data_IF_594836143493
#
_entry.id   IF_594836143493
#
_cell.length_a   1.000
_cell.length_b   1.000
_cell.length_c   1.000
_cell.angle_alpha   90.00
_cell.angle_beta   90.00
_cell.angle_gamma   90.00
#
_symmetry.space_group_name_H-M   'P 1'
#
loop_
_entity.id
_entity.type
_entity.pdbx_description
1 polymer ?
#
# COMPACT_ATOMS: atom_id res chain seq x y z
N UNK A 1 -9.46 -24.17 2.99
CA UNK A 1 -10.15 -22.73 4.09
C UNK A 1 -9.35 -21.68 3.91
N UNK A 2 -9.44 -20.46 4.10
CA UNK A 2 -9.37 -19.17 3.57
C UNK A 2 -8.24 -18.94 4.98
N UNK A 3 -7.20 -19.06 5.38
CA UNK A 3 -6.53 -17.99 6.72
C UNK A 3 -7.08 -17.45 7.17
N UNK A 4 -7.77 -17.04 8.89
CA UNK A 4 -7.43 -15.79 9.33
C UNK A 4 -6.77 -15.11 9.36
N UNK A 5 -6.68 -13.38 9.31
CA UNK A 5 -5.67 -12.21 8.82
C UNK A 5 -4.85 -12.69 10.01
N UNK A 6 -4.88 -13.01 11.68
CA UNK A 6 -3.93 -13.08 11.83
C UNK A 6 -2.77 -14.62 11.88
N UNK A 7 -3.42 -15.40 11.09
CA UNK A 7 -2.52 -16.53 10.60
C UNK A 7 -1.76 -15.89 9.46
N UNK A 8 -2.28 -15.04 8.51
CA UNK A 8 -1.73 -14.47 7.42
C UNK A 8 -0.50 -13.50 7.98
N UNK A 9 -0.64 -12.93 8.89
CA UNK A 9 0.61 -12.01 9.48
C UNK A 9 2.17 -13.12 9.93
N UNK A 10 1.81 -14.11 10.19
CA UNK A 10 2.50 -15.37 10.41
C UNK A 10 2.69 -16.31 9.49
N UNK A 11 2.58 -16.22 8.56
CA UNK A 11 2.63 -17.56 7.53
C UNK A 11 1.74 -17.46 6.29
N UNK A 12 2.82 -17.56 5.28
CA UNK A 12 2.03 -17.27 3.79
C UNK A 12 1.68 -18.20 3.26
N UNK A 13 0.54 -18.90 2.23
CA UNK A 13 0.26 -20.23 2.41
C UNK A 13 1.62 -21.02 0.85
N UNK A 14 2.10 -20.25 0.68
CA UNK A 14 2.95 -20.95 -0.28
C UNK A 14 3.96 -21.25 0.53
N UNK A 15 4.40 -21.18 1.81
CA UNK A 15 5.54 -21.38 2.58
C UNK A 15 5.78 -22.90 2.84
N UNK A 16 4.90 -23.19 2.61
CA UNK A 16 4.66 -25.42 2.31
C UNK A 16 5.63 -25.68 1.54
N UNK A 17 5.92 -25.65 0.51
CA UNK A 17 7.09 -25.73 -0.65
C UNK A 17 7.86 -24.92 -0.98
N UNK A 18 8.61 -23.64 -0.24
CA UNK A 18 9.49 -23.30 -0.35
C UNK A 18 10.12 -22.62 1.33
N UNK A 19 10.41 -24.02 1.32
CA UNK A 19 11.82 -24.79 2.95
C UNK A 19 13.00 -23.65 1.99
N UNK A 20 13.36 -22.44 2.71
CA UNK A 20 14.61 -22.11 2.22
C UNK A 20 16.08 -23.53 3.08
N UNK A 21 16.74 -23.40 2.34
CA UNK A 21 18.42 -24.20 2.44
C UNK A 21 18.54 -25.18 3.74
N UNK A 22 17.99 -24.11 4.95
CA UNK A 22 18.35 -24.93 5.81
C UNK A 22 16.98 -25.37 7.03
N UNK A 23 16.11 -24.70 6.22
CA UNK A 23 14.39 -25.29 7.05
C UNK A 23 13.65 -23.99 8.13
N UNK A 24 14.64 -22.46 8.19
CA UNK A 24 14.66 -21.44 9.51
C UNK A 24 12.95 -21.01 9.23
N UNK A 25 12.48 -20.94 10.24
CA UNK A 25 11.41 -20.60 10.87
C UNK A 25 10.99 -18.93 10.35
N UNK A 26 12.53 -18.60 10.62
CA UNK A 26 12.36 -16.91 10.18
C UNK A 26 12.80 -16.62 8.75
N UNK A 27 12.16 -15.80 7.93
CA UNK A 27 12.82 -15.97 6.70
C UNK A 27 13.93 -15.37 6.85
N UNK A 28 15.06 -15.64 5.88
CA UNK A 28 16.43 -14.85 6.02
C UNK A 28 16.37 -13.74 5.64
N UNK A 29 17.09 -12.92 5.64
CA UNK A 29 17.89 -11.58 5.43
C UNK A 29 18.87 -11.92 4.26
N UNK A 30 18.24 -11.76 2.68
CA UNK A 30 19.12 -11.81 2.02
C UNK A 30 19.96 -10.53 1.73
N UNK A 31 20.91 -9.79 2.52
CA UNK A 31 21.53 -8.85 1.91
C UNK A 31 23.01 -8.61 1.12
N UNK A 32 22.61 -8.84 -0.35
CA UNK A 32 23.20 -9.29 -1.55
C UNK A 32 22.73 -7.96 -2.45
N UNK A 33 23.85 -7.71 -3.24
CA UNK A 33 23.72 -6.28 -4.25
C UNK A 33 23.19 -7.77 -5.66
N UNK A 34 23.90 -8.73 -5.83
CA UNK A 34 24.36 -9.25 -6.94
C UNK A 34 24.28 -10.94 -6.79
N UNK A 35 23.71 -12.02 -7.42
CA UNK A 35 23.34 -13.41 -7.56
C UNK A 35 24.38 -13.83 -8.44
N UNK A 36 24.41 -14.84 -7.77
CA UNK A 36 25.93 -15.89 -8.83
C UNK A 36 25.02 -16.54 -9.49
N UNK A 37 25.12 -16.91 -11.08
CA UNK A 37 24.18 -17.28 -11.85
C UNK A 37 25.13 -19.32 -11.72
N UNK A 38 24.49 -19.63 -12.01
CA UNK A 38 24.91 -21.18 -12.47
C UNK A 38 26.01 -21.74 -13.20
N UNK A 39 25.31 -21.07 -14.58
CA UNK A 39 26.19 -20.94 -15.67
C UNK A 39 25.23 -19.78 -16.97
N UNK A 40 25.79 -19.89 -17.99
CA UNK A 40 25.65 -18.94 -18.88
C UNK A 40 24.38 -19.18 -19.46
N UNK A 41 23.46 -18.42 -19.19
CA UNK A 41 22.06 -19.04 -19.55
C UNK A 41 20.85 -18.77 -18.40
N UNK A 42 21.64 -19.83 -17.54
CA UNK A 42 20.79 -20.18 -16.21
C UNK A 42 21.03 -19.19 -14.99
N UNK A 43 19.64 -18.76 -14.70
CA UNK A 43 19.16 -17.62 -13.01
C UNK A 43 18.86 -18.64 -12.04
N UNK A 44 19.25 -18.17 -11.16
CA UNK A 44 18.14 -18.65 -9.94
C UNK A 44 16.96 -18.03 -9.99
N UNK A 45 16.58 -17.22 -10.61
CA UNK A 45 15.43 -16.34 -10.31
C UNK A 45 15.94 -14.84 -9.96
N UNK A 46 16.89 -14.54 -9.54
CA UNK A 46 17.75 -13.77 -9.16
C UNK A 46 18.69 -13.05 -9.27
N UNK A 47 19.28 -12.06 -9.81
CA UNK A 47 19.98 -11.23 -10.46
C UNK A 47 20.78 -10.13 -9.70
N UNK A 48 19.79 -9.16 -9.34
CA UNK A 48 20.47 -7.92 -8.91
C UNK A 48 19.38 -7.55 -7.85
N UNK A 49 19.69 -7.09 -6.84
CA UNK A 49 18.17 -6.29 -5.65
C UNK A 49 17.71 -5.90 -5.79
N UNK A 50 18.05 -4.52 -6.69
CA UNK A 50 17.23 -3.78 -7.19
C UNK A 50 15.75 -3.88 -8.08
N UNK A 51 15.90 -5.30 -8.71
CA UNK A 51 15.43 -5.94 -9.59
C UNK A 51 14.29 -6.85 -8.47
N UNK A 52 14.84 -7.81 -7.87
CA UNK A 52 14.40 -9.15 -7.20
C UNK A 52 15.40 -9.04 -5.78
N UNK A 53 14.61 -9.41 -4.39
CA UNK A 53 15.20 -9.89 -3.65
C UNK A 53 14.65 -10.33 -2.60
N UNK A 54 15.18 -11.91 -2.24
CA UNK A 54 14.54 -12.71 -1.61
C UNK A 54 13.55 -12.33 -0.42
N UNK A 55 14.29 -11.74 0.31
CA UNK A 55 13.63 -11.09 1.67
C UNK A 55 12.16 -9.89 1.95
N UNK A 56 12.63 -9.23 0.36
CA UNK A 56 11.52 -8.00 -0.25
C UNK A 56 10.52 -8.91 -0.93
N UNK A 57 10.58 -9.85 -1.37
CA UNK A 57 9.27 -10.46 -2.12
C UNK A 57 8.81 -11.39 -1.00
N UNK A 58 9.30 -11.97 -0.31
CA UNK A 58 8.56 -12.50 0.93
C UNK A 58 7.50 -11.36 1.41
N UNK A 59 7.99 -10.48 1.79
CA UNK A 59 7.17 -9.30 2.86
C UNK A 59 6.15 -8.54 1.54
N UNK A 60 6.80 -8.79 0.42
CA UNK A 60 5.55 -7.93 -0.89
C UNK A 60 4.38 -9.31 -0.79
N UNK A 61 4.54 -10.41 -0.74
CA UNK A 61 3.64 -11.76 -0.65
C UNK A 61 2.89 -11.78 0.24
N UNK A 62 3.40 -11.34 1.60
CA UNK A 62 2.88 -11.17 2.97
C UNK A 62 1.61 -10.14 2.52
N UNK A 63 2.35 -8.54 2.19
CA UNK A 63 1.67 -7.65 2.41
C UNK A 63 0.45 -7.77 1.47
N UNK A 64 0.47 -8.67 0.06
CA UNK A 64 -0.40 -9.05 -0.91
C UNK A 64 -1.31 -9.58 -0.35
N UNK A 65 -0.96 -11.13 0.37
CA UNK A 65 -2.18 -11.78 1.23
C UNK A 65 -3.09 -11.30 1.86
N UNK A 66 -2.23 -10.21 3.08
CA UNK A 66 -2.88 -9.23 3.56
C UNK A 66 -4.28 -8.69 2.80
N UNK A 67 -4.05 -7.83 2.09
CA UNK A 67 -4.66 -7.38 1.18
C UNK A 67 -5.66 -7.50 0.45
N UNK A 68 -5.65 -9.21 0.46
CA UNK A 68 -6.25 -10.02 -0.84
C UNK A 68 -5.67 -9.04 -2.34
N UNK A 69 -4.87 -9.19 -2.64
CA UNK A 69 -4.03 -8.44 -3.55
C UNK A 69 -3.57 -9.43 -4.35
N UNK A 70 -3.44 -9.91 -5.69
CA UNK A 70 -2.26 -10.54 -6.37
C UNK A 70 -0.74 -10.44 -6.71
N UNK A 71 -0.80 -8.88 -5.75
CA UNK A 71 0.62 -8.40 -6.05
C UNK A 71 0.77 -7.45 -5.33
N UNK A 72 1.90 -7.14 -4.55
CA UNK A 72 2.65 -5.97 -4.04
C UNK A 72 3.79 -5.93 -3.86
N UNK A 73 4.19 -4.35 -3.82
CA UNK A 73 5.68 -3.77 -4.14
C UNK A 73 6.19 -3.12 -3.04
N UNK A 74 6.88 -3.24 -2.38
CA UNK A 74 8.16 -2.68 -1.34
C UNK A 74 8.45 -1.58 -1.45
N UNK A 75 8.21 -0.41 -1.04
CA UNK A 75 9.14 0.86 -1.07
C UNK A 75 9.91 1.73 -0.19
N UNK A 76 10.71 2.16 -0.06
CA UNK A 76 11.41 2.72 1.16
C UNK A 76 10.83 4.04 2.15
N UNK A 77 9.58 4.46 1.43
CA UNK A 77 8.86 4.85 1.96
C UNK A 77 7.64 4.86 1.52
N UNK A 78 6.08 5.58 1.85
CA UNK A 78 4.89 5.44 1.72
C UNK A 78 5.01 6.57 0.12
N UNK A 79 6.00 8.10 0.67
CA UNK A 79 6.07 8.68 0.00
C UNK A 79 6.61 8.11 -1.80
N UNK A 80 7.76 7.56 -1.55
CA UNK A 80 7.97 6.71 -2.47
C UNK A 80 7.22 5.40 -3.83
N UNK A 81 6.46 5.06 -2.62
CA UNK A 81 5.18 4.54 -3.26
C UNK A 81 4.31 5.31 -3.99
N UNK A 82 3.92 6.25 -3.62
CA UNK A 82 3.14 7.23 -4.16
C UNK A 82 3.52 8.22 -5.34
N UNK A 83 4.64 8.07 -5.45
CA UNK A 83 5.40 8.74 -6.42
C UNK A 83 5.62 7.90 -7.71
N UNK A 84 5.72 6.52 -7.11
CA UNK A 84 5.91 5.64 -8.50
C UNK A 84 4.84 5.26 -9.08
N UNK A 85 3.54 5.54 -7.89
CA UNK A 85 2.04 5.49 -8.72
C UNK A 85 1.70 6.17 -9.63
N UNK A 86 2.15 7.86 -9.22
CA UNK A 86 1.91 9.07 -10.33
C UNK A 86 2.41 8.69 -11.81
N UNK A 87 3.73 7.78 -11.76
CA UNK A 87 4.32 7.13 -13.30
C UNK A 87 3.40 6.52 -14.01
N UNK A 88 2.03 6.00 -13.23
CA UNK A 88 0.76 5.33 -13.89
C UNK A 88 0.22 6.66 -15.37
N UNK A 89 0.48 8.01 -14.65
CA UNK A 89 -0.22 9.30 -15.40
C UNK A 89 0.75 9.70 -16.71
N UNK A 90 0.28 10.02 -17.38
CA UNK A 90 0.78 11.19 -18.55
C UNK A 90 0.19 12.75 -18.33
N UNK A 91 1.33 13.36 -19.09
CA UNK A 91 0.63 14.78 -19.10
C UNK A 91 -0.54 15.29 -19.85
N UNK A 92 -1.68 15.86 -19.08
CA UNK A 92 -2.75 16.15 -19.47
C UNK A 92 -3.63 15.29 -18.78
N UNK A 93 -3.44 13.91 -18.20
CA UNK A 93 -4.60 13.48 -17.41
C UNK A 93 -4.86 14.01 -15.92
N UNK A 94 -6.43 13.85 -15.61
CA UNK A 94 -6.74 14.33 -14.53
C UNK A 94 -7.15 13.46 -13.43
N UNK A 95 -6.73 13.53 -12.24
CA UNK A 95 -7.01 13.16 -11.38
C UNK A 95 -8.19 13.62 -9.99
N UNK A 96 -9.25 13.30 -9.75
CA UNK A 96 -9.85 13.55 -8.40
C UNK A 96 -9.40 12.89 -7.45
N UNK A 97 -9.07 14.11 -6.28
CA UNK A 97 -8.31 13.46 -5.11
C UNK A 97 -8.83 14.13 -4.07
N UNK A 98 -8.97 13.40 -3.09
CA UNK A 98 -9.79 13.85 -1.59
C UNK A 98 -9.18 15.19 -1.09
N UNK A 99 -9.68 16.23 -0.55
CA UNK A 99 -9.22 17.15 -0.31
C UNK A 99 -8.39 17.34 1.18
N UNK A 100 -9.33 16.19 1.85
CA UNK A 100 -8.57 15.78 3.47
C UNK A 100 -7.45 14.37 3.01
N UNK A 101 -6.18 14.94 3.03
CA UNK A 101 -4.79 14.06 2.77
C UNK A 101 -4.11 14.44 3.53
N UNK A 102 -3.01 13.18 3.63
CA UNK A 102 -1.48 13.19 4.40
C UNK A 102 -0.86 14.48 3.17
N UNK A 103 -0.39 15.33 4.57
CA UNK A 103 0.40 16.30 3.73
C UNK A 103 1.27 16.16 2.86
N UNK A 104 2.12 15.26 3.10
CA UNK A 104 2.56 14.53 2.10
C UNK A 104 2.22 14.64 0.31
N UNK A 105 1.31 14.19 0.46
CA UNK A 105 0.74 13.70 -1.23
C UNK A 105 0.20 14.92 -1.20
N UNK A 106 -0.83 15.89 -1.09
CA UNK A 106 -1.13 17.26 -1.24
C UNK A 106 0.30 18.11 -1.18
N UNK A 107 1.44 17.24 -0.77
CA UNK A 107 3.00 18.17 -1.35
C UNK A 107 3.14 18.14 -2.86
N UNK A 108 3.38 16.51 -2.96
CA UNK A 108 3.69 15.34 -4.18
C UNK A 108 2.53 16.13 -5.38
N UNK A 109 1.37 15.97 -4.85
CA UNK A 109 0.50 16.64 -5.72
C UNK A 109 0.43 18.27 -6.65
N UNK A 110 0.42 19.27 -5.51
CA UNK A 110 0.27 20.37 -6.02
C UNK A 110 2.34 21.02 -6.62
N UNK A 111 2.86 20.43 -6.10
CA UNK A 111 4.74 20.75 -6.60
C UNK A 111 5.10 20.01 -7.06
N UNK A 112 5.01 18.85 -7.74
CA UNK A 112 5.60 17.92 -8.23
C UNK A 112 4.92 17.33 -9.43
N UNK A 113 3.35 16.63 -9.41
CA UNK A 113 3.26 16.25 -9.99
C UNK A 113 2.44 17.34 -11.19
N UNK A 114 1.94 18.77 -10.96
CA UNK A 114 1.13 19.37 -11.53
C UNK A 114 2.54 19.74 -12.54
N UNK A 115 3.37 20.19 -11.73
CA UNK A 115 4.67 20.68 -12.64
C UNK A 115 5.19 20.20 -13.82
N UNK A 116 4.55 18.34 -13.75
CA UNK A 116 4.68 17.49 -14.88
C UNK A 116 3.76 17.28 -15.30
N UNK A 117 2.62 17.86 -15.66
CA UNK A 117 1.75 17.98 -16.44
C UNK A 117 0.22 17.16 -16.25
N UNK A 118 0.34 16.69 -14.82
CA UNK A 118 -0.71 16.04 -14.35
C UNK A 118 -2.15 17.26 -13.38
N UNK A 119 -3.22 17.28 -14.23
CA UNK A 119 -4.48 17.72 -13.39
C UNK A 119 -5.24 17.23 -11.92
N UNK A 120 -5.51 18.31 -11.27
CA UNK A 120 -6.04 17.85 -10.21
C UNK A 120 -7.42 18.48 -9.64
N UNK A 121 -8.54 17.82 -9.18
CA UNK A 121 -9.52 18.35 -8.51
C UNK A 121 -9.61 17.58 -7.08
N UNK A 122 -9.20 19.15 -6.35
CA UNK A 122 -9.40 18.47 -4.58
C UNK A 122 -10.93 18.54 -4.53
N UNK A 123 -11.59 17.47 -3.88
CA UNK A 123 -12.77 16.98 -3.48
C UNK A 123 -12.58 16.59 -2.04
N UNK A 124 -14.23 17.14 -1.15
CA UNK A 124 -14.39 16.50 -0.36
C UNK A 124 -15.29 15.24 -0.79
N UNK A 125 -14.46 13.94 -0.60
CA UNK A 125 -15.18 12.52 -1.33
C UNK A 125 -16.18 12.37 -0.05
N UNK A 126 -16.38 11.95 0.58
CA UNK A 126 -17.31 11.54 1.98
C UNK A 126 -18.62 12.85 1.74
N UNK A 127 -18.30 13.72 1.39
CA UNK A 127 -19.92 15.08 1.45
C UNK A 127 -20.22 15.41 0.11
N UNK A 128 -19.43 15.56 -1.67
CA UNK A 128 -19.63 16.03 -2.13
C UNK A 128 -20.20 14.33 -3.42
N UNK A 129 -20.86 14.81 -4.34
CA UNK A 129 -20.39 14.08 -5.40
C UNK A 129 -19.23 13.80 -6.16
N UNK A 130 -18.68 12.72 -6.19
CA UNK A 130 -17.68 12.75 -7.02
C UNK A 130 -17.57 12.77 -8.90
N UNK A 131 -18.85 12.53 -9.01
CA UNK A 131 -19.22 12.05 -10.63
C UNK A 131 -19.55 13.44 -10.95
N UNK A 132 -19.64 14.35 -10.56
CA UNK A 132 -19.86 16.18 -10.93
C UNK A 132 -18.75 17.07 -11.22
N UNK A 133 -17.19 15.93 -10.74
CA UNK A 133 -16.16 16.23 -10.95
C UNK A 133 -15.77 15.70 -12.13
N UNK A 134 -15.90 14.81 -12.60
CA UNK A 134 -15.62 13.78 -14.41
C UNK A 134 -15.29 14.69 -14.90
N UNK A 135 -13.89 14.71 -15.95
CA UNK A 135 -13.82 14.86 -17.13
C UNK A 135 -13.46 14.14 -17.98
N UNK A 136 -13.30 14.54 -19.38
CA UNK A 136 -13.15 13.55 -20.21
C UNK A 136 -11.39 13.32 -20.55
N UNK A 137 -10.77 14.06 -19.90
CA UNK A 137 -9.10 13.46 -19.25
C UNK A 137 -9.02 12.96 -17.75
N UNK A 138 -10.06 12.86 -17.13
CA UNK A 138 -9.80 11.95 -15.49
C UNK A 138 -10.09 10.36 -15.85
N UNK A 139 -8.80 9.99 -15.23
CA UNK A 139 -8.18 8.76 -15.14
C UNK A 139 -8.35 7.61 -13.52
N UNK A 140 -8.19 8.84 -12.41
CA UNK A 140 -8.46 8.04 -11.57
C UNK A 140 -9.01 8.53 -10.29
N UNK A 141 -9.79 8.36 -9.46
CA UNK A 141 -9.98 8.65 -8.19
C UNK A 141 -9.02 8.32 -6.88
N UNK A 142 -8.46 8.95 -6.11
CA UNK A 142 -7.65 8.94 -5.44
C UNK A 142 -8.12 9.35 -4.05
N UNK A 143 -8.05 8.45 -3.12
CA UNK A 143 -8.43 8.82 -1.43
C UNK A 143 -8.00 8.41 -0.42
N UNK A 144 -8.08 8.71 0.72
CA UNK A 144 -7.41 8.02 1.98
C UNK A 144 -8.91 8.04 3.11
N UNK A 145 -8.99 7.04 4.20
CA UNK A 145 -10.35 6.54 4.51
C UNK A 145 -9.70 5.77 5.46
N UNK A 146 -9.97 6.25 6.85
CA UNK A 146 -9.78 7.08 7.22
C UNK A 146 -8.87 8.23 6.77
N UNK A 147 -9.56 9.53 6.75
CA UNK A 147 -8.37 10.92 6.27
C UNK A 147 -7.47 11.26 7.39
N UNK A 148 -6.15 12.04 7.32
CA UNK A 148 -5.55 12.53 8.05
C UNK A 148 -5.38 13.98 8.02
N UNK A 149 -5.21 14.87 8.79
CA UNK A 149 -5.73 14.47 10.25
C UNK A 149 -7.72 14.77 10.48
N UNK A 150 -8.48 15.24 9.74
CA UNK A 150 -9.51 14.91 10.01
C UNK A 150 -10.70 13.69 10.45
N UNK A 151 -10.11 12.73 10.03
CA UNK A 151 -10.50 11.13 10.00
C UNK A 151 -12.09 11.35 9.56
N UNK A 152 -12.49 12.05 8.45
CA UNK A 152 -13.69 11.87 7.71
C UNK A 152 -13.18 10.36 6.93
N UNK A 153 -14.69 9.83 7.22
CA UNK A 153 -15.02 7.79 6.41
C UNK A 153 -15.34 8.21 5.11
N UNK A 154 -14.94 7.65 4.05
CA UNK A 154 -15.45 7.85 2.65
C UNK A 154 -16.43 6.46 2.23
N UNK A 155 -17.12 6.66 1.52
CA UNK A 155 -17.86 4.68 1.14
C UNK A 155 -16.55 4.29 -0.33
N UNK A 156 -16.12 3.31 0.04
CA UNK A 156 -15.28 2.92 -0.76
C UNK A 156 -16.41 2.19 -1.85
N UNK A 157 -17.17 1.71 -1.33
CA UNK A 157 -18.07 0.88 -2.22
C UNK A 157 -18.92 1.83 -3.35
N UNK A 158 -19.17 2.55 -2.71
CA UNK A 158 -20.01 4.13 -3.45
C UNK A 158 -19.13 4.41 -4.50
N UNK A 159 -17.90 5.04 -4.40
CA UNK A 159 -16.97 4.98 -5.05
C UNK A 159 -16.49 4.05 -6.20
N UNK A 160 -16.10 3.17 -5.94
CA UNK A 160 -15.73 1.91 -6.84
C UNK A 160 -16.73 2.05 -7.84
N UNK A 161 -18.01 1.81 -7.62
CA UNK A 161 -19.31 1.99 -8.45
C UNK A 161 -19.66 3.20 -9.33
N UNK A 162 -19.18 4.02 -8.83
CA UNK A 162 -18.63 5.74 -9.37
C UNK A 162 -17.46 5.31 -10.72
N UNK A 163 -16.23 5.02 -9.76
CA UNK A 163 -15.09 4.90 -10.94
C UNK A 163 -15.08 3.74 -11.95
N UNK A 164 -15.86 2.34 -11.54
CA UNK A 164 -15.73 1.38 -12.53
C UNK A 164 -17.14 2.15 -13.47
N UNK A 165 -18.03 2.98 -13.37
CA UNK A 165 -19.19 3.40 -14.82
C UNK A 165 -18.34 4.17 -15.74
N UNK A 166 -17.20 4.62 -15.02
CA UNK A 166 -16.62 5.98 -16.08
C UNK A 166 -15.35 5.59 -16.60
N UNK A 167 -14.96 4.06 -16.14
CA UNK A 167 -13.65 3.39 -16.19
C UNK A 167 -12.71 4.02 -16.14
N UNK A 168 -12.28 5.23 -14.25
CA UNK A 168 -11.42 5.42 -13.86
C UNK A 168 -10.92 4.41 -12.87
N UNK A 169 -9.59 4.63 -12.32
CA UNK A 169 -8.82 4.02 -11.14
C UNK A 169 -9.46 4.26 -9.96
N UNK A 170 -9.63 3.38 -9.24
CA UNK A 170 -9.88 3.81 -7.84
C UNK A 170 -8.65 3.64 -6.98
N UNK A 171 -7.80 4.63 -6.37
CA UNK A 171 -6.48 4.55 -5.93
C UNK A 171 -7.02 4.66 -4.28
N UNK A 172 -6.77 3.90 -3.30
CA UNK A 172 -7.23 4.10 -2.13
C UNK A 172 -5.95 4.15 -0.81
N UNK A 173 -5.71 4.46 -0.05
CA UNK A 173 -4.53 5.13 1.01
C UNK A 173 -5.13 4.54 2.55
N UNK A 174 -4.97 2.95 2.95
CA UNK A 174 -5.64 2.23 3.68
C UNK A 174 -4.31 2.66 5.09
N UNK A 175 -3.41 3.07 5.05
CA UNK A 175 -2.46 3.13 5.98
C UNK A 175 -2.70 3.38 7.43
N UNK A 176 -4.03 4.17 7.66
CA UNK A 176 -4.44 4.13 8.88
C UNK A 176 -5.25 2.92 9.76
N UNK A 177 -6.58 2.68 9.07
CA UNK A 177 -7.25 0.83 9.44
C UNK A 177 -6.35 -0.12 9.04
N UNK A 178 -5.32 -0.15 7.89
CA UNK A 178 -4.42 -0.75 8.12
C UNK A 178 -5.75 -1.94 7.21
N UNK A 179 -4.98 -3.43 6.38
CA UNK A 179 -5.05 -4.68 6.40
C UNK A 179 -5.78 -5.48 7.34
N UNK A 180 -5.50 -5.21 8.46
CA UNK A 180 -6.55 -5.56 9.72
C UNK A 180 -7.64 -5.19 9.62
N UNK A 181 -8.66 -3.75 9.37
CA UNK A 181 -9.38 -3.39 9.82
C UNK A 181 -10.53 -3.55 8.32
N UNK A 182 -9.60 -3.03 7.25
CA UNK A 182 -10.28 -2.51 6.14
C UNK A 182 -9.44 -3.60 4.90
N UNK A 183 -10.03 -3.96 3.49
CA UNK A 183 -9.91 -4.74 2.72
C UNK A 183 -10.23 -3.90 1.34
N UNK A 184 -9.67 -2.43 1.33
CA UNK A 184 -10.20 -1.76 -0.09
C UNK A 184 -10.24 -2.68 -1.77
N UNK A 185 -9.19 -3.18 -1.98
CA UNK A 185 -9.68 -4.53 -3.12
C UNK A 185 -10.70 -4.85 -2.99
N UNK A 186 -11.34 -5.70 -1.63
CA UNK A 186 -12.79 -6.87 -1.69
C UNK A 186 -13.60 -5.26 -1.84
N UNK A 187 -13.58 -4.37 -1.85
CA UNK A 187 -14.29 -3.50 -1.86
C UNK A 187 -14.60 -2.57 -3.38
N UNK A 188 -13.58 -2.98 -4.05
CA UNK A 188 -13.54 -2.17 -5.13
C UNK A 188 -12.42 -1.37 -5.71
N UNK A 189 -11.10 -1.32 -4.68
CA UNK A 189 -10.07 -0.68 -5.17
C UNK A 189 -9.76 -1.03 -6.34
N UNK A 190 -8.60 -0.69 -7.40
CA UNK A 190 -7.87 -0.84 -8.28
C UNK A 190 -6.86 -1.17 -7.80
N UNK A 191 -5.99 0.05 -6.67
CA UNK A 191 -4.52 0.27 -5.86
C UNK A 191 -5.10 0.48 -5.05
N UNK A 192 -4.37 -0.20 -3.77
CA UNK A 192 -3.89 0.23 -2.14
C UNK A 192 -2.35 0.72 -2.14
N UNK A 193 -3.21 2.02 -1.16
CA UNK A 193 -1.50 2.24 -0.92
C UNK A 193 -1.32 2.25 0.76
N UNK A 194 0.01 2.20 1.03
CA UNK A 194 0.33 2.30 2.67
C UNK A 194 1.87 2.64 2.48
N UNK A 195 1.60 3.84 3.20
CA UNK A 195 2.82 3.99 4.90
C UNK A 195 3.08 2.74 5.50
N UNK A 196 3.95 1.97 5.18
CA UNK A 196 4.38 0.30 6.10
C UNK A 196 4.94 1.05 7.34
N UNK A 197 5.45 2.26 7.32
CA UNK A 197 5.92 3.10 8.84
C UNK A 197 4.97 3.13 9.57
N UNK A 198 3.81 3.10 9.67
CA UNK A 198 3.04 3.08 10.74
C UNK A 198 2.49 1.50 11.06
N UNK A 199 1.12 1.40 10.68
CA UNK A 199 0.52 0.20 11.92
C UNK A 199 1.52 -1.22 11.01
N UNK A 200 2.04 -1.51 9.61
CA UNK A 200 2.21 -2.44 9.36
C UNK A 200 3.67 -2.80 10.34
N UNK A 201 4.65 -1.69 9.99
CA UNK A 201 6.13 -1.93 11.22
C UNK A 201 5.71 -1.89 12.81
N UNK A 202 5.02 -0.55 12.85
CA UNK A 202 4.20 -0.70 14.21
C UNK A 202 5.49 -0.47 15.68
N UNK A 203 6.67 -0.30 15.03
CA UNK A 203 7.84 0.29 15.66
C UNK A 203 8.76 1.10 15.72
N UNK A 204 8.12 2.23 14.87
CA UNK A 204 8.79 3.26 14.66
C UNK A 204 10.55 3.13 14.55
N UNK A 205 10.93 2.57 14.21
CA UNK A 205 12.54 1.74 13.50
C UNK A 205 12.82 2.11 11.79
N UNK A 206 11.72 1.62 11.24
CA UNK A 206 11.68 1.55 9.63
C UNK A 206 10.64 2.65 8.77
N UNK A 207 11.39 3.06 7.74
CA UNK A 207 10.58 3.57 7.01
C UNK A 207 10.05 2.64 5.80
N UNK A 208 8.44 2.56 5.25
CA UNK A 208 8.55 1.79 4.52
C UNK A 208 7.16 1.94 3.84
N UNK A 209 6.65 2.27 2.43
CA UNK A 209 5.89 1.79 1.31
C UNK A 209 5.31 0.91 1.06
N UNK A 210 4.04 0.48 0.32
CA UNK A 210 3.75 -0.40 -0.42
C UNK A 210 2.39 -0.15 -1.54
N UNK A 211 2.71 -1.00 -2.33
CA UNK A 211 1.08 -0.41 -3.23
C UNK A 211 1.00 -2.07 -3.84
N UNK A 212 -0.60 -2.11 -3.79
CA UNK A 212 -0.85 -3.39 -3.45
C UNK A 212 -1.99 -3.44 -4.80
N UNK A 213 -2.11 -4.26 -5.57
CA UNK A 213 -3.14 -4.77 -6.72
C UNK A 213 -3.48 -5.58 -6.90
N UNK A 214 -4.93 -5.98 -7.33
CA UNK A 214 -5.20 -7.48 -7.92
C UNK A 214 -5.36 -7.44 -9.40
N UNK A 215 -5.20 -6.36 -9.99
CA UNK A 215 -4.86 -6.40 -11.64
C UNK A 215 -3.60 -6.24 -12.12
N UNK A 216 -3.63 -7.64 -12.85
CA UNK A 216 -2.46 -8.06 -13.64
C UNK A 216 -1.47 -6.90 -14.58
N UNK A 217 -2.45 -6.24 -15.69
CA UNK A 217 -1.49 -4.59 -15.96
C UNK A 217 -1.04 -4.28 -15.10
N UNK A 218 -1.41 -3.72 -14.27
CA UNK A 218 -1.04 -2.59 -13.57
C UNK A 218 0.20 -2.99 -12.30
N UNK A 219 -0.01 -4.53 -12.00
CA UNK A 219 1.22 -4.95 -11.54
C UNK A 219 2.11 -5.18 -12.40
N UNK A 220 2.46 -5.33 -13.51
CA UNK A 220 3.29 -6.01 -14.82
C UNK A 220 3.62 -4.01 -14.91
N UNK A 221 2.71 -3.49 -14.81
CA UNK A 221 3.80 -1.84 -14.79
C UNK A 221 4.45 -1.33 -13.55
N UNK A 222 3.94 -1.92 -12.56
CA UNK A 222 4.84 -1.48 -11.04
C UNK A 222 5.89 -2.01 -11.56
N UNK A 223 5.83 -3.32 -11.26
CA UNK A 223 7.08 -4.04 -11.75
C UNK A 223 8.06 -3.34 -12.53
N UNK A 224 7.84 -3.21 -13.91
CA UNK A 224 8.55 -1.95 -14.44
C UNK A 224 9.13 -1.22 -14.13
N UNK A 225 7.85 -0.28 -13.54
CA UNK A 225 8.89 0.85 -12.62
C UNK A 225 9.50 0.93 -11.79
N UNK A 226 9.07 0.00 -10.87
CA UNK A 226 9.77 -0.09 -9.38
C UNK A 226 11.69 -0.50 -9.81
N UNK A 227 11.78 -1.65 -10.65
CA UNK A 227 13.23 -1.92 -11.18
C UNK A 227 14.13 -0.38 -11.49
N UNK A 228 13.41 -0.32 -12.76
CA UNK A 228 13.83 1.37 -13.54
C UNK A 228 14.02 2.50 -12.68
N UNK A 229 12.82 2.98 -11.54
CA UNK A 229 13.36 4.44 -10.80
C UNK A 229 13.93 3.89 -9.09
N UNK A 230 13.86 2.47 -8.96
CA UNK A 230 14.94 1.82 -7.83
C UNK A 230 14.79 2.03 -6.50
N UNK A 231 13.43 2.44 -6.33
CA UNK A 231 12.57 3.10 -5.22
C UNK A 231 12.41 1.51 -4.15
N UNK A 232 13.04 0.42 -4.28
CA UNK A 232 12.96 -1.01 -3.60
C UNK A 232 13.10 -0.62 -2.19
N UNK A 233 11.98 -1.22 -1.49
CA UNK A 233 12.52 -1.29 -0.06
C UNK A 233 14.25 -2.20 0.36
N UNK A 234 14.84 -2.00 1.42
CA UNK A 234 16.45 -2.28 1.55
C UNK A 234 15.63 -3.90 2.37
N UNK A 235 16.33 -5.01 2.01
CA UNK A 235 16.35 -6.57 3.00
C UNK A 235 16.16 -6.29 4.22
N UNK A 236 17.28 -5.26 4.90
CA UNK A 236 16.90 -5.42 6.22
C UNK A 236 16.05 -4.65 6.60
N UNK A 237 15.49 -3.82 6.07
CA UNK A 237 13.96 -2.99 5.79
C UNK A 237 12.89 -4.13 6.23
N UNK A 238 12.43 -4.72 4.74
CA UNK A 238 11.71 -5.65 4.69
C UNK A 238 11.97 -6.72 5.90
N UNK A 239 12.97 -7.33 6.79
CA UNK A 239 12.82 -8.10 7.71
C UNK A 239 12.31 -7.42 9.24
N UNK A 240 12.54 -6.14 9.56
CA UNK A 240 12.31 -5.34 10.23
C UNK A 240 10.10 -4.69 10.10
N UNK A 241 9.90 -4.81 9.22
CA UNK A 241 8.34 -4.65 8.73
C UNK A 241 7.90 -6.22 8.24
N UNK A 242 8.37 -6.63 8.62
CA UNK A 242 8.15 -8.58 8.48
C UNK A 242 7.57 -8.82 9.96
N UNK A 243 8.91 -8.69 10.61
CA UNK A 243 8.86 -9.06 12.20
C UNK A 243 7.59 -7.88 12.45
N UNK A 244 7.39 -6.62 12.31
CA UNK A 244 6.31 -5.74 12.76
C UNK A 244 4.79 -6.53 12.64
N UNK A 245 4.60 -7.22 11.22
CA UNK A 245 3.56 -7.67 10.84
C UNK A 245 2.87 -9.04 11.74
N UNK A 246 3.78 -9.59 11.83
CA UNK A 246 3.23 -10.34 13.06
C UNK A 246 2.84 -10.45 14.61
N UNK A 247 2.92 -8.73 14.99
CA UNK A 247 2.17 -8.55 16.08
C UNK A 247 0.71 -7.71 15.43
N UNK A 248 0.52 -7.59 14.09
CA UNK A 248 -0.42 -6.45 13.29
C UNK A 248 -1.54 -6.45 14.38
N UNK A 249 -2.41 -7.71 14.15
CA UNK A 249 -3.35 -8.11 15.10
C UNK A 249 -3.77 -7.81 16.53
N UNK A 250 -2.94 -8.01 17.08
CA UNK A 250 -2.97 -7.66 18.76
C UNK A 250 -2.46 -6.60 19.07
N UNK A 251 -1.98 -5.44 18.08
CA UNK A 251 -1.76 -4.08 18.31
C UNK A 251 -3.13 -3.05 17.70
N UNK A 252 -3.62 -3.42 16.32
CA UNK A 252 -4.71 -3.09 16.14
C UNK A 252 -5.87 -2.97 17.38
N UNK A 253 -5.94 -4.40 17.59
CA UNK A 253 -7.23 -4.56 18.30
C UNK A 253 -6.97 -4.17 19.82
N UNK A 254 -5.98 -3.52 20.54
CA UNK A 254 -5.15 -2.64 21.42
C UNK A 254 -5.58 -1.84 21.23
N UNK A 255 -5.13 -0.85 19.97
CA UNK A 255 -5.65 0.34 19.30
C UNK A 255 -6.70 0.95 19.62
N UNK A 256 -7.65 0.03 18.96
CA UNK A 256 -9.00 0.04 18.98
C UNK A 256 -9.45 0.16 20.37
N UNK A 257 -9.70 -0.69 21.19
CA UNK A 257 -9.81 -0.70 22.88
C UNK A 257 -9.80 0.67 23.55
N UNK A 258 -8.54 1.40 22.95
CA UNK A 258 -8.03 2.51 23.92
C UNK A 258 -8.48 3.13 23.15
N UNK A 259 -8.89 3.50 22.10
CA UNK A 259 -9.28 4.75 21.47
C UNK A 259 -10.59 4.91 21.72
N UNK A 260 -11.81 3.46 21.90
CA UNK A 260 -12.94 3.58 22.49
C UNK A 260 -12.98 3.88 23.87
N UNK A 261 -12.47 3.95 25.01
CA UNK A 261 -11.80 4.14 25.89
C UNK A 261 -11.68 5.56 26.17
N UNK A 262 -11.19 5.82 25.42
CA UNK A 262 -10.49 7.61 25.31
C UNK A 262 -11.94 8.08 25.02
N UNK A 263 -12.41 7.69 23.79
CA UNK A 263 -13.64 8.17 23.73
C UNK A 263 -14.96 8.73 24.39
N UNK A 264 -14.93 7.55 25.26
CA UNK A 264 -15.95 7.43 26.34
C UNK A 264 -15.60 8.30 27.36
N UNK A 265 -14.32 8.31 27.71
CA UNK A 265 -13.55 9.56 28.62
C UNK A 265 -13.88 11.23 28.36
N UNK A 266 -13.60 11.11 27.07
CA UNK A 266 -13.70 12.44 25.94
C UNK A 266 -15.35 13.11 26.34
N UNK A 267 -16.27 12.37 26.05
CA UNK A 267 -17.75 12.60 26.02
C UNK A 267 -17.73 12.93 27.51
N UNK A 268 -17.65 11.94 28.59
CA UNK A 268 -18.33 12.46 29.84
C UNK A 268 -17.43 13.64 30.48
N UNK A 269 -16.47 14.19 29.99
CA UNK A 269 -15.92 15.50 30.62
C UNK A 269 -16.41 16.56 29.76
N UNK A 270 -17.21 16.04 29.01
CA UNK A 270 -17.57 17.77 27.89
C UNK A 270 -16.79 18.49 26.76
N UNK A 271 -15.82 17.66 26.73
CA UNK A 271 -14.88 18.29 25.64
C UNK A 271 -15.23 17.40 24.27
N UNK A 272 -15.98 18.14 23.57
CA UNK A 272 -16.64 17.76 22.01
C UNK A 272 -15.94 18.84 20.95
#
# INVERSE_FOLDING_TARGET
>A
MAREIETKCIHLEEEENSINHYGAISYPIYQSATYAHPGVGQSTGYDYSRLQNPTREHLEKTVASLENGIDALAFSSGMAAITLMMELFKPGDHLIVDADLYGGSIRLFNHVSEKNGIEFSSVDCHKENVAAYIRENTKAVYIETPTNPMMNVTDIKALAEIAKKHNLLLIVDNTFLSPYFQNPLDLGADIVVHSGTKYLGGHNDTLAGFLVTNREDISERFRFLIKTTGAGLAPFDCFLIQRGIKTLGVRMDRAQENAIEIDKMVKRTGYT
#
